data_IF_645735564792
#
_entry.id   IF_645735564792
#
_cell.length_a   1.000
_cell.length_b   1.000
_cell.length_c   1.000
_cell.angle_alpha   90.00
_cell.angle_beta   90.00
_cell.angle_gamma   90.00
#
_symmetry.space_group_name_H-M   'P 1'
#
loop_
_entity.id
_entity.type
_entity.pdbx_description
1 polymer ?
#
# COMPACT_ATOMS: atom_id res chain seq x y z
N UNK A 1 58.32 13.72 44.67
CA UNK A 1 57.68 13.00 43.44
C UNK A 1 56.62 11.95 43.26
N UNK A 2 55.54 12.56 42.56
CA UNK A 2 54.33 12.00 42.76
C UNK A 2 54.41 10.78 41.83
N UNK A 3 54.65 9.79 42.43
CA UNK A 3 54.12 8.11 41.50
C UNK A 3 52.73 7.94 41.40
N UNK A 4 52.28 7.92 40.06
CA UNK A 4 51.16 8.01 39.15
C UNK A 4 50.79 6.09 39.36
N UNK A 5 49.64 5.65 40.39
CA UNK A 5 49.47 4.04 39.78
C UNK A 5 48.43 4.05 39.06
N UNK A 6 48.27 3.68 37.44
CA UNK A 6 47.77 3.37 36.61
C UNK A 6 47.18 2.11 36.77
N UNK A 7 45.75 2.57 37.72
CA UNK A 7 44.54 1.62 37.59
C UNK A 7 44.02 1.43 36.11
N UNK A 8 44.55 0.32 35.41
CA UNK A 8 44.20 -0.46 34.04
C UNK A 8 42.48 -0.68 34.44
N UNK A 9 41.48 0.05 33.96
CA UNK A 9 39.99 0.15 34.06
C UNK A 9 39.83 -1.11 33.18
N UNK A 10 39.21 -2.34 33.48
CA UNK A 10 38.65 -3.73 32.96
C UNK A 10 37.67 -2.46 31.95
N UNK A 11 37.82 -2.18 30.70
CA UNK A 11 36.33 -2.06 29.80
C UNK A 11 36.57 -3.28 29.04
N UNK A 12 35.44 -3.84 29.96
CA UNK A 12 34.81 -4.89 29.02
C UNK A 12 34.39 -4.75 28.18
N UNK A 13 34.95 -5.25 26.85
CA UNK A 13 34.04 -4.89 25.55
C UNK A 13 32.99 -5.80 26.00
N UNK A 14 31.50 -5.22 26.04
CA UNK A 14 30.59 -6.23 25.74
C UNK A 14 30.13 -6.35 23.96
N UNK A 15 30.60 -7.39 23.55
CA UNK A 15 29.99 -7.84 22.53
C UNK A 15 28.75 -7.62 22.36
N UNK A 16 28.03 -7.23 21.95
CA UNK A 16 26.33 -7.18 21.53
C UNK A 16 26.36 -8.31 20.86
N UNK A 17 26.56 -9.52 21.34
CA UNK A 17 26.35 -10.41 20.26
C UNK A 17 24.63 -9.86 19.89
N UNK A 18 24.67 -9.87 18.52
CA UNK A 18 23.52 -9.21 18.10
C UNK A 18 22.99 -10.92 17.16
N UNK A 19 22.01 -11.64 18.19
CA UNK A 19 21.40 -12.41 18.27
C UNK A 19 20.55 -12.33 16.98
N UNK A 20 20.55 -12.59 15.27
CA UNK A 20 19.86 -12.27 14.41
C UNK A 20 18.53 -13.36 14.67
N UNK A 21 17.19 -12.98 15.63
CA UNK A 21 16.58 -13.18 15.80
C UNK A 21 15.56 -13.26 14.67
N UNK A 22 15.54 -14.72 13.86
CA UNK A 22 14.65 -14.37 12.74
C UNK A 22 13.80 -15.45 12.74
N UNK A 23 12.51 -14.73 12.61
CA UNK A 23 10.93 -15.52 13.31
C UNK A 23 11.44 -16.72 12.29
N UNK A 24 10.64 -17.73 13.05
CA UNK A 24 10.23 -18.97 12.51
C UNK A 24 9.11 -19.38 12.16
N UNK A 25 8.72 -19.68 11.40
CA UNK A 25 6.86 -19.61 10.43
C UNK A 25 7.10 -21.20 10.08
N UNK A 26 6.61 -21.43 10.89
CA UNK A 26 6.08 -23.57 10.36
C UNK A 26 4.92 -23.76 9.88
N UNK A 27 5.28 -23.69 8.76
CA UNK A 27 4.29 -23.81 7.48
C UNK A 27 3.45 -24.67 7.57
N UNK A 28 2.92 -25.80 8.53
CA UNK A 28 2.20 -26.89 8.66
C UNK A 28 1.10 -26.61 9.55
N UNK A 29 1.55 -25.63 10.20
CA UNK A 29 0.66 -24.59 11.42
C UNK A 29 -0.16 -23.99 11.16
N UNK A 30 -1.30 -24.14 10.25
CA UNK A 30 -2.67 -22.99 9.72
C UNK A 30 -2.90 -22.19 10.54
N UNK A 31 -2.86 -22.00 12.11
CA UNK A 31 -2.95 -21.15 12.82
C UNK A 31 -1.40 -19.99 12.69
N UNK A 32 -0.73 -20.41 12.54
CA UNK A 32 0.56 -19.75 12.68
C UNK A 32 0.67 -18.82 11.51
N UNK A 33 0.16 -19.37 10.21
CA UNK A 33 0.24 -18.98 8.56
C UNK A 33 -0.76 -17.92 8.66
N UNK A 34 -1.88 -18.34 9.67
CA UNK A 34 -3.19 -16.86 9.54
C UNK A 34 -2.44 -15.97 10.41
N UNK A 35 -1.93 -16.34 11.55
CA UNK A 35 -1.58 -15.21 12.44
C UNK A 35 -0.54 -14.32 11.59
N UNK A 36 0.64 -14.89 10.58
CA UNK A 36 1.78 -14.46 9.88
C UNK A 36 1.16 -13.55 8.78
N UNK A 37 -0.30 -14.00 8.33
CA UNK A 37 -0.68 -13.33 7.22
C UNK A 37 -1.35 -12.18 7.18
N UNK A 38 -2.17 -12.09 8.74
CA UNK A 38 -3.00 -11.09 9.21
C UNK A 38 -1.89 -10.20 9.78
N UNK A 39 -0.34 -10.38 10.55
CA UNK A 39 0.04 -9.44 10.67
C UNK A 39 0.95 -8.53 9.67
N UNK A 40 0.95 -9.36 7.86
CA UNK A 40 1.29 -8.76 7.22
C UNK A 40 0.58 -8.10 6.25
N UNK A 41 -0.86 -8.48 6.69
CA UNK A 41 -1.90 -7.32 5.44
C UNK A 41 -1.93 -6.22 6.57
N UNK A 42 -2.02 -6.44 7.95
CA UNK A 42 -2.22 -5.03 8.65
C UNK A 42 -0.94 -4.42 8.47
N UNK A 43 0.15 -4.63 8.36
CA UNK A 43 1.98 -4.04 8.04
C UNK A 43 1.04 -3.60 6.85
N UNK A 44 0.67 -4.04 5.80
CA UNK A 44 0.21 -3.39 4.72
C UNK A 44 -0.47 -2.06 4.54
N UNK A 45 -1.33 -2.17 5.57
CA UNK A 45 -2.11 -0.94 5.75
C UNK A 45 -1.78 0.16 6.04
N UNK A 46 -0.51 0.28 6.68
CA UNK A 46 0.29 1.39 7.04
C UNK A 46 0.95 1.94 6.22
N UNK A 47 0.70 1.44 5.13
CA UNK A 47 0.96 2.56 3.56
C UNK A 47 -0.43 3.25 3.10
N UNK A 48 -0.98 2.59 3.98
CA UNK A 48 -2.70 3.30 3.09
C UNK A 48 -2.97 4.37 3.82
N UNK A 49 -2.93 5.73 3.01
CA UNK A 49 -3.56 6.99 3.78
C UNK A 49 -4.86 6.65 3.31
N UNK A 50 -5.77 6.21 3.11
CA UNK A 50 -7.43 6.01 3.09
C UNK A 50 -8.60 7.00 2.31
N UNK A 51 -7.60 8.19 0.93
CA UNK A 51 -8.16 8.84 0.90
C UNK A 51 -9.17 8.74 -0.62
N UNK A 52 -8.75 7.42 -1.07
CA UNK A 52 -9.42 7.26 -2.58
C UNK A 52 -9.32 5.83 -3.03
N UNK A 53 -9.57 5.08 -2.11
CA UNK A 53 -9.43 3.71 -2.63
C UNK A 53 -8.06 2.53 -3.22
N UNK A 54 -6.68 3.73 -3.19
CA UNK A 54 -5.59 3.71 -3.84
C UNK A 54 -4.65 3.69 -3.02
N UNK A 55 -3.42 3.03 -3.09
CA UNK A 55 -2.18 3.43 -1.97
C UNK A 55 -1.71 4.38 -2.92
N UNK A 56 -0.20 5.31 -2.35
CA UNK A 56 0.19 6.38 -3.04
C UNK A 56 0.87 5.83 -3.68
N UNK A 57 0.74 7.02 -4.89
CA UNK A 57 0.65 6.47 -6.19
C UNK A 57 2.37 7.12 -6.59
N UNK A 58 2.98 7.83 -5.15
CA UNK A 58 4.42 7.25 -5.64
C UNK A 58 5.04 5.64 -5.20
N UNK A 59 4.85 5.37 -4.61
CA UNK A 59 5.60 4.03 -4.02
C UNK A 59 4.34 3.44 -4.75
N UNK A 60 3.03 2.89 -4.97
CA UNK A 60 2.36 1.89 -5.44
C UNK A 60 1.41 2.85 -6.89
N UNK A 61 1.91 1.71 -8.08
CA UNK A 61 1.14 2.37 -9.25
C UNK A 61 -0.49 1.64 -8.99
N UNK A 62 -1.74 3.08 -9.49
CA UNK A 62 -2.64 2.20 -8.99
C UNK A 62 -3.56 0.80 -9.66
N UNK A 63 -3.03 0.01 -10.66
CA UNK A 63 -2.90 -1.57 -11.18
C UNK A 63 -2.94 -1.80 -9.16
N UNK A 64 -1.52 -1.98 -8.66
CA UNK A 64 -0.31 -2.73 -7.89
C UNK A 64 -1.02 -2.60 -6.78
N UNK A 65 -2.34 -1.26 -6.41
CA UNK A 65 -3.64 -1.45 -5.12
C UNK A 65 -4.47 -2.18 -5.65
N UNK A 66 -5.26 -2.33 -6.61
CA UNK A 66 -6.08 -3.30 -7.47
C UNK A 66 -5.52 -4.62 -6.40
N UNK A 67 -4.27 -5.02 -7.00
CA UNK A 67 -3.94 -6.59 -6.13
C UNK A 67 -3.41 -6.07 -5.04
N UNK A 68 -3.35 -5.19 -3.86
CA UNK A 68 -3.37 -5.52 -3.00
C UNK A 68 -4.21 -5.75 -2.20
N UNK A 69 -5.34 -5.10 -2.91
CA UNK A 69 -6.87 -5.03 -2.13
C UNK A 69 -7.55 -6.76 -2.56
N UNK A 70 -6.92 -7.19 -3.80
CA UNK A 70 -7.12 -8.81 -4.20
C UNK A 70 -6.68 -9.70 -3.06
N UNK A 71 -5.27 -9.24 -2.49
CA UNK A 71 -4.88 -10.18 -1.51
C UNK A 71 -5.84 -10.37 0.00
N UNK A 72 -6.28 -9.05 0.12
CA UNK A 72 -7.19 -8.80 1.17
C UNK A 72 -8.45 -9.96 1.08
N UNK A 73 -9.03 -9.87 -0.13
CA UNK A 73 -10.17 -10.65 -0.31
C UNK A 73 -9.99 -11.97 -0.27
N UNK A 74 -8.66 -12.60 -0.97
CA UNK A 74 -8.16 -14.01 -0.57
C UNK A 74 -7.74 -14.39 0.76
N UNK A 75 -7.15 -13.68 1.77
CA UNK A 75 -6.85 -14.02 3.08
C UNK A 75 -8.71 -14.17 3.63
N UNK A 76 -9.55 -13.47 3.10
CA UNK A 76 -10.95 -13.74 3.94
C UNK A 76 -11.58 -15.50 2.95
N UNK A 77 -10.79 -15.34 1.72
CA UNK A 77 -11.32 -16.33 1.19
C UNK A 77 -10.73 -17.61 1.75
N UNK A 78 -9.36 -17.99 2.32
CA UNK A 78 -8.45 -18.73 2.19
C UNK A 78 -9.05 -18.94 3.89
N UNK A 79 -9.18 -18.27 4.74
CA UNK A 79 -9.26 -18.29 6.19
C UNK A 79 -10.42 -18.28 7.05
N UNK A 80 -11.64 -17.52 6.03
CA UNK A 80 -12.81 -17.14 6.49
C UNK A 80 -13.03 -16.22 7.95
N UNK A 81 -11.81 -15.34 7.69
CA UNK A 81 -11.73 -14.08 8.50
C UNK A 81 -12.16 -12.65 7.66
N UNK A 82 -13.36 -11.96 7.90
CA UNK A 82 -13.93 -11.22 7.02
C UNK A 82 -13.36 -9.78 7.89
N UNK A 83 -12.86 -9.72 8.74
CA UNK A 83 -12.15 -8.52 9.50
C UNK A 83 -11.62 -7.15 8.69
N UNK A 84 -11.49 -7.24 7.35
CA UNK A 84 -10.81 -6.25 6.37
C UNK A 84 -12.13 -5.87 5.55
N UNK A 85 -13.23 -6.79 5.33
CA UNK A 85 -13.95 -7.04 3.96
C UNK A 85 -14.44 -5.25 4.28
N UNK A 86 -15.16 -4.85 4.98
CA UNK A 86 -16.02 -3.44 5.31
C UNK A 86 -15.14 -2.17 4.40
N UNK A 87 -13.52 -2.23 4.80
CA UNK A 87 -12.31 -1.51 4.14
C UNK A 87 -12.26 -1.79 3.25
N UNK A 88 -12.10 -3.02 2.33
CA UNK A 88 -11.52 -3.71 1.43
C UNK A 88 -12.49 -2.95 0.25
N UNK A 89 -14.09 -3.32 0.76
CA UNK A 89 -15.48 -3.23 -0.04
C UNK A 89 -15.43 -1.39 -0.40
N UNK A 90 -14.98 -0.38 0.36
CA UNK A 90 -14.90 1.06 0.51
C UNK A 90 -14.14 1.41 -0.38
N UNK A 91 -12.83 0.66 -0.05
CA UNK A 91 -11.90 1.27 -0.81
C UNK A 91 -12.05 0.98 -2.87
N UNK A 92 -12.54 -0.63 -3.18
CA UNK A 92 -12.37 -1.03 -4.69
C UNK A 92 -13.92 -0.06 -4.68
N UNK A 93 -15.03 0.60 -4.22
CA UNK A 93 -16.23 1.85 -4.14
C UNK A 93 -15.74 2.55 -4.87
N UNK A 94 -14.59 3.60 -3.87
CA UNK A 94 -14.49 4.68 -3.83
C UNK A 94 -13.36 4.91 -4.86
N UNK A 95 -12.46 3.66 -5.12
CA UNK A 95 -11.49 3.45 -6.84
C UNK A 95 -12.41 3.58 -8.12
N UNK A 96 -13.83 3.13 -8.04
CA UNK A 96 -14.45 2.51 -8.92
C UNK A 96 -14.82 4.03 -9.72
N UNK A 97 -15.87 5.01 -8.56
CA UNK A 97 -15.95 5.99 -8.69
C UNK A 97 -15.24 6.84 -9.44
N UNK A 98 -13.88 6.87 -8.68
CA UNK A 98 -12.72 7.73 -8.94
C UNK A 98 -12.72 7.74 -10.65
N UNK A 99 -12.22 6.05 -11.15
CA UNK A 99 -12.30 6.11 -12.75
C UNK A 99 -13.53 6.38 -13.23
N UNK A 100 -14.57 5.94 -13.24
CA UNK A 100 -16.11 6.39 -13.89
C UNK A 100 -15.84 7.92 -13.89
N UNK A 101 -15.83 8.68 -13.04
CA UNK A 101 -15.26 10.41 -13.10
C UNK A 101 -14.34 10.45 -13.92
N UNK A 102 -13.41 10.06 -13.58
CA UNK A 102 -12.38 10.70 -14.92
C UNK A 102 -12.18 9.90 -16.33
N UNK A 103 -13.35 8.96 -16.70
CA UNK A 103 -13.55 8.41 -17.83
C UNK A 103 -14.64 9.15 -18.36
N UNK A 104 -15.79 9.90 -17.65
CA UNK A 104 -16.75 11.42 -17.95
C UNK A 104 -15.96 12.69 -18.37
N UNK A 105 -15.26 12.70 -17.43
CA UNK A 105 -14.42 13.97 -18.02
C UNK A 105 -13.66 13.76 -19.26
N UNK A 106 -13.04 12.76 -19.51
CA UNK A 106 -12.17 12.93 -20.39
C UNK A 106 -13.34 12.80 -21.91
N UNK A 107 -14.31 11.91 -21.97
CA UNK A 107 -15.17 12.37 -23.25
C UNK A 107 -15.94 13.79 -22.99
N UNK A 108 -16.39 14.39 -21.86
CA UNK A 108 -16.94 15.52 -22.01
C UNK A 108 -15.54 16.64 -23.15
N UNK A 109 -14.11 16.66 -22.33
CA UNK A 109 -13.62 17.02 -23.12
C UNK A 109 -13.36 16.72 -24.76
N UNK A 110 -13.64 15.66 -24.84
CA UNK A 110 -13.29 15.25 -26.39
C UNK A 110 -14.69 15.75 -26.81
N UNK A 111 -15.72 15.64 -26.48
CA UNK A 111 -16.89 16.37 -27.25
C UNK A 111 -16.84 17.59 -27.30
N UNK A 112 -16.43 18.65 -26.32
CA UNK A 112 -16.46 19.77 -26.13
C UNK A 112 -15.49 20.10 -27.59
N UNK A 113 -14.47 19.70 -27.57
CA UNK A 113 -12.65 20.03 -28.64
C UNK A 113 -13.85 19.53 -29.99
N UNK A 114 -14.53 18.36 -30.35
CA UNK A 114 -15.29 17.90 -31.48
C UNK A 114 -16.15 19.31 -31.98
N UNK A 115 -16.70 19.90 -31.20
CA UNK A 115 -17.96 20.85 -31.41
C UNK A 115 -17.23 22.31 -31.68
N UNK A 116 -15.88 22.87 -30.72
CA UNK A 116 -15.58 23.76 -31.62
C UNK A 116 -14.71 23.31 -32.67
N UNK A 117 -14.10 22.34 -33.51
CA UNK A 117 -13.87 22.34 -34.33
C UNK A 117 -15.09 22.39 -35.66
N UNK A 118 -16.00 22.08 -35.06
CA UNK A 118 -16.98 22.02 -36.04
C UNK A 118 -17.55 22.90 -36.58
N UNK A 119 -17.41 24.03 -35.12
CA UNK A 119 -18.12 25.76 -35.51
C UNK A 119 -16.98 26.33 -36.29
N UNK A 120 -16.08 26.14 -36.13
CA UNK A 120 -15.03 26.34 -36.86
C UNK A 120 -14.59 26.53 -38.38
N UNK A 121 -15.00 25.53 -38.37
CA UNK A 121 -14.80 24.87 -40.24
C UNK A 121 -16.29 25.67 -40.79
N UNK A 122 -17.17 25.71 -40.05
CA UNK A 122 -18.23 26.68 -40.31
C UNK A 122 -18.41 28.18 -40.13
N UNK A 123 -16.85 28.91 -39.75
CA UNK A 123 -17.26 29.95 -40.00
C UNK A 123 -16.22 30.29 -41.52
N UNK A 124 -16.56 31.29 -42.06
CA UNK A 124 -16.43 32.09 -43.36
C UNK A 124 -14.92 32.17 -43.16
N UNK A 125 -14.41 31.67 -43.92
CA UNK A 125 -12.67 31.87 -44.42
C UNK A 125 -12.75 33.25 -45.13
N UNK A 126 -12.01 34.24 -44.24
CA UNK A 126 -11.82 35.52 -44.74
C UNK A 126 -10.41 35.23 -45.11
#
# INVERSE_FOLDING_TARGET
>A
MIGYNLLISFLGIYSVLGASYSPTLDISNTNQLVNAATSALKNLLTYYSGSDGSFDQADTPWHESGMIWGMFMDYAQYTGDAQFSGLVTSALVNSSFKTAQYVQNIENQSNAKSRLIEVLQRLPRR
#
